data_IF_923616585764
#
_entry.id   IF_923616585764
#
_cell.length_a   1.000
_cell.length_b   1.000
_cell.length_c   1.000
_cell.angle_alpha   90.00
_cell.angle_beta   90.00
_cell.angle_gamma   90.00
#
_symmetry.space_group_name_H-M   'P 1'
#
loop_
_entity.id
_entity.type
_entity.pdbx_description
1 polymer ?
#
# COMPACT_ATOMS: atom_id res chain seq x y z
N UNK A 1 5.28 -19.81 2.79
CA UNK A 1 5.21 -19.40 1.94
C UNK A 1 4.74 -19.42 0.55
N UNK A 2 3.43 -19.22 -0.15
CA UNK A 2 2.78 -19.64 -1.04
C UNK A 2 3.68 -18.51 -2.64
N UNK A 3 4.63 -18.68 -3.57
CA UNK A 3 5.26 -17.96 -4.66
C UNK A 3 5.51 -19.28 -5.59
N UNK A 4 5.62 -18.79 -6.87
CA UNK A 4 5.99 -19.68 -8.01
C UNK A 4 6.97 -18.81 -8.95
N UNK A 5 7.64 -17.93 -8.48
CA UNK A 5 8.92 -17.00 -9.14
C UNK A 5 10.28 -17.75 -8.81
N UNK A 6 10.80 -18.59 -9.29
CA UNK A 6 11.71 -19.73 -9.26
C UNK A 6 13.42 -18.55 -9.46
N UNK A 7 13.32 -17.26 -9.69
CA UNK A 7 14.35 -16.60 -9.55
C UNK A 7 14.69 -15.60 -8.12
N UNK A 8 13.40 -15.89 -7.22
CA UNK A 8 13.32 -15.00 -6.08
C UNK A 8 14.27 -15.73 -4.47
N UNK A 9 14.69 -15.09 -3.91
CA UNK A 9 15.34 -15.38 -2.63
C UNK A 9 13.24 -16.17 -1.82
N UNK A 10 12.69 -15.69 -2.08
CA UNK A 10 11.11 -16.41 -1.58
C UNK A 10 11.01 -17.51 -1.81
N UNK A 11 11.88 -17.92 -3.19
CA UNK A 11 10.73 -19.58 -3.06
C UNK A 11 12.20 -20.43 -2.92
N UNK A 12 13.26 -19.96 -1.95
CA UNK A 12 14.46 -20.96 -1.54
C UNK A 12 13.76 -21.55 -0.50
N UNK A 13 13.66 -22.76 0.00
CA UNK A 13 13.48 -23.77 1.20
C UNK A 13 13.74 -23.82 2.79
N UNK A 14 14.52 -23.18 2.60
CA UNK A 14 15.62 -22.28 3.56
C UNK A 14 14.57 -20.95 4.17
N UNK A 15 14.34 -20.15 3.37
CA UNK A 15 13.27 -18.94 3.91
C UNK A 15 12.18 -18.86 4.10
N UNK A 16 11.23 -20.07 4.28
CA UNK A 16 10.47 -20.45 5.13
C UNK A 16 9.36 -22.18 6.04
N UNK A 17 8.96 -22.23 7.18
CA UNK A 17 8.88 -23.06 7.30
C UNK A 17 8.17 -24.51 6.45
N UNK A 18 7.08 -23.85 5.57
CA UNK A 18 6.56 -24.16 4.37
C UNK A 18 6.65 -23.19 3.49
N UNK A 19 7.43 -24.11 1.75
CA UNK A 19 7.10 -23.58 0.77
C UNK A 19 6.11 -24.15 -0.34
N UNK A 20 5.00 -23.52 -0.70
CA UNK A 20 4.15 -24.19 -2.04
C UNK A 20 4.75 -23.12 -2.85
N UNK A 21 5.47 -23.80 -4.04
CA UNK A 21 5.64 -23.54 -5.33
C UNK A 21 5.08 -23.40 -6.52
N UNK A 22 3.39 -22.42 -5.57
CA UNK A 22 2.32 -22.75 -6.51
C UNK A 22 1.51 -21.36 -7.05
N UNK A 23 0.76 -21.28 -8.23
CA UNK A 23 0.31 -19.83 -8.70
C UNK A 23 -0.71 -18.96 -7.34
N UNK A 24 -0.55 -18.24 -7.57
CA UNK A 24 -1.34 -17.50 -6.78
C UNK A 24 -2.93 -17.19 -7.36
N UNK A 25 -4.10 -18.13 -6.84
CA UNK A 25 -5.03 -17.91 -7.55
C UNK A 25 -6.26 -18.46 -6.05
N UNK A 26 -7.80 -18.06 -7.05
CA UNK A 26 -8.84 -18.64 -5.81
C UNK A 26 -9.28 -20.09 -5.55
N UNK A 27 -8.32 -20.70 -6.11
CA UNK A 27 -8.59 -22.36 -6.37
C UNK A 27 -7.28 -22.71 -5.09
N UNK A 28 -6.17 -22.32 -6.27
CA UNK A 28 -4.97 -23.14 -4.98
C UNK A 28 -4.99 -22.64 -3.41
N UNK A 29 -4.86 -20.83 -3.33
CA UNK A 29 -4.65 -20.70 -2.57
C UNK A 29 -5.86 -21.29 -0.97
N UNK A 30 -7.09 -21.04 -1.31
CA UNK A 30 -7.92 -21.58 -0.35
C UNK A 30 -7.86 -23.07 0.90
N UNK A 31 -7.16 -23.73 -1.02
CA UNK A 31 -6.92 -25.29 -0.52
C UNK A 31 -6.17 -25.28 0.58
N UNK A 32 -4.85 -24.60 0.34
CA UNK A 32 -3.65 -24.43 1.11
C UNK A 32 -3.89 -23.71 2.48
N UNK A 33 -4.67 -22.88 2.84
CA UNK A 33 -4.97 -22.18 3.65
C UNK A 33 -5.53 -23.40 4.54
N UNK A 34 -6.53 -23.87 3.96
CA UNK A 34 -7.46 -24.87 4.91
C UNK A 34 -6.32 -26.31 5.35
N UNK A 35 -5.67 -26.55 4.35
CA UNK A 35 -4.59 -27.56 4.55
C UNK A 35 -3.76 -27.29 5.78
N UNK A 36 -3.41 -26.38 5.76
CA UNK A 36 -2.59 -25.99 6.80
C UNK A 36 -2.96 -25.45 7.92
N UNK A 37 -4.57 -25.02 8.02
CA UNK A 37 -5.11 -24.81 9.09
C UNK A 37 -4.74 -23.06 9.83
N UNK A 38 -4.49 -22.36 9.05
CA UNK A 38 -3.42 -20.93 8.56
C UNK A 38 -4.55 -19.95 9.79
N UNK A 39 -4.00 -19.25 10.46
CA UNK A 39 -4.39 -18.38 11.48
C UNK A 39 -4.74 -17.17 10.87
N UNK A 40 -4.00 -16.99 9.47
CA UNK A 40 -4.65 -15.89 8.64
C UNK A 40 -3.91 -16.03 7.71
N UNK A 41 -3.83 -15.03 6.75
CA UNK A 41 -3.30 -14.59 5.14
C UNK A 41 -2.44 -13.33 5.21
N UNK A 42 -1.59 -13.00 5.01
CA UNK A 42 -0.40 -11.73 4.61
C UNK A 42 -1.01 -11.37 3.16
N UNK A 43 -0.89 -10.55 2.80
CA UNK A 43 -1.55 -9.93 1.44
C UNK A 43 -0.64 -8.80 1.10
N UNK A 44 -0.53 -8.12 1.57
CA UNK A 44 0.57 -6.46 2.03
C UNK A 44 1.70 -7.08 1.51
N UNK A 45 2.16 -7.60 0.96
CA UNK A 45 3.54 -7.82 0.82
C UNK A 45 4.30 -8.25 -0.74
N UNK A 46 2.95 -8.78 -1.40
CA UNK A 46 3.15 -9.99 -2.69
C UNK A 46 2.93 -9.31 -3.72
N UNK A 47 2.61 -7.74 -3.64
CA UNK A 47 2.64 -6.83 -5.09
C UNK A 47 0.77 -6.66 -5.43
N UNK A 48 0.65 -6.30 -6.57
CA UNK A 48 -0.39 -6.39 -6.91
C UNK A 48 -1.30 -8.06 -7.31
N UNK A 49 -1.12 -8.45 -7.51
CA UNK A 49 -1.38 -10.23 -7.64
C UNK A 49 -2.78 -10.92 -6.34
N UNK A 50 -1.71 -10.74 -5.16
CA UNK A 50 -2.40 -11.02 -4.11
C UNK A 50 -2.85 -9.71 -3.68
N UNK A 51 -3.11 -8.63 -4.01
CA UNK A 51 -4.04 -7.38 -4.15
C UNK A 51 -5.67 -7.72 -4.08
N UNK A 52 -5.55 -8.18 -5.64
CA UNK A 52 -6.53 -8.22 -6.51
C UNK A 52 -7.50 -9.52 -5.89
N UNK A 53 -6.83 -10.65 -5.51
CA UNK A 53 -7.51 -12.02 -5.19
C UNK A 53 -7.96 -11.76 -3.66
N UNK A 54 -7.59 -10.35 -2.50
CA UNK A 54 -7.71 -10.05 -1.79
C UNK A 54 -9.19 -10.55 -0.87
N UNK A 55 -10.05 -9.14 -1.77
CA UNK A 55 -11.38 -9.30 -1.65
C UNK A 55 -12.38 -10.30 -2.23
N UNK A 56 -12.27 -11.46 -3.39
CA UNK A 56 -13.04 -12.89 -3.09
C UNK A 56 -12.42 -13.86 -2.17
N UNK A 57 -11.11 -13.73 -1.76
CA UNK A 57 -10.66 -14.49 -0.79
C UNK A 57 -11.05 -14.32 0.69
N UNK A 58 -11.47 -13.09 0.73
CA UNK A 58 -12.12 -12.83 2.00
C UNK A 58 -13.85 -13.41 1.93
N UNK A 59 -14.64 -12.80 0.88
CA UNK A 59 -15.96 -14.03 0.46
C UNK A 59 -15.41 -15.31 1.07
N UNK A 60 -14.48 -15.52 0.96
CA UNK A 60 -14.93 -17.36 0.92
C UNK A 60 -14.17 -17.73 2.31
N UNK A 61 -14.38 -16.30 3.61
CA UNK A 61 -13.74 -16.40 4.69
C UNK A 61 -12.60 -16.83 4.65
N UNK A 62 -11.55 -16.75 4.42
CA UNK A 62 -10.36 -16.70 4.41
C UNK A 62 -9.61 -15.53 5.24
N UNK A 63 -9.51 -15.92 6.65
CA UNK A 63 -8.69 -14.28 7.32
C UNK A 63 -8.01 -13.69 7.39
N UNK A 64 -7.86 -12.76 6.59
CA UNK A 64 -7.16 -11.76 6.53
C UNK A 64 -6.26 -10.72 7.69
N UNK A 65 -5.44 -10.88 7.54
CA UNK A 65 -4.45 -10.01 9.04
C UNK A 65 -4.02 -8.82 8.66
N UNK A 66 -4.41 -8.39 7.83
CA UNK A 66 -3.82 -7.06 6.86
C UNK A 66 -5.26 -6.42 6.50
N UNK A 67 -4.99 -5.15 6.54
CA UNK A 67 -6.37 -4.42 5.71
C UNK A 67 -6.12 -4.31 4.17
N UNK A 68 -6.58 -5.41 3.50
CA UNK A 68 -6.39 -5.27 1.99
C UNK A 68 -6.89 -4.25 1.28
N UNK A 69 -5.97 -3.67 0.25
CA UNK A 69 -6.38 -2.29 0.09
C UNK A 69 -7.48 -2.37 -1.32
N UNK A 70 -8.90 -2.04 -0.73
CA UNK A 70 -10.10 -1.70 -1.43
C UNK A 70 -9.60 -0.72 -2.60
N UNK A 71 -9.44 -0.43 -3.50
CA UNK A 71 -9.26 0.78 -4.47
C UNK A 71 -11.32 1.09 -4.46
N UNK A 72 -11.98 0.69 -4.31
CA UNK A 72 -12.99 0.95 -5.05
C UNK A 72 -14.19 1.73 -3.23
N UNK A 73 -13.60 0.61 -2.05
CA UNK A 73 -13.77 1.36 -0.55
C UNK A 73 -12.88 2.62 -0.72
N UNK A 74 -11.65 2.55 -1.07
CA UNK A 74 -11.05 3.70 -0.92
C UNK A 74 -11.55 4.96 -2.05
N UNK A 75 -12.01 4.75 -2.67
CA UNK A 75 -12.65 5.90 -2.97
C UNK A 75 -13.77 6.01 -2.90
N UNK A 76 -14.23 5.19 -2.57
CA UNK A 76 -15.91 6.12 -1.65
C UNK A 76 -15.80 6.65 -0.52
N UNK A 77 -14.59 6.33 -0.09
CA UNK A 77 -14.58 6.65 1.41
C UNK A 77 -13.67 8.44 1.00
N UNK A 78 -13.04 8.18 0.06
CA UNK A 78 -12.41 9.17 -0.24
C UNK A 78 -13.61 10.80 -0.69
N UNK A 79 -14.75 10.19 -0.90
CA UNK A 79 -15.68 11.44 -1.40
C UNK A 79 -16.39 11.63 0.26
N UNK A 80 -16.82 10.57 1.29
CA UNK A 80 -16.84 10.63 3.05
C UNK A 80 -15.66 11.73 3.41
N UNK A 81 -14.68 11.46 2.89
CA UNK A 81 -13.19 12.45 3.55
C UNK A 81 -13.47 13.53 2.37
N UNK A 82 -14.14 13.69 1.42
CA UNK A 82 -14.22 14.94 0.67
C UNK A 82 -14.05 16.26 1.01
N UNK A 83 -14.56 16.82 2.56
CA UNK A 83 -14.01 17.76 2.92
C UNK A 83 -12.80 17.80 3.69
N UNK A 84 -12.52 16.54 3.86
CA UNK A 84 -10.40 16.83 3.84
C UNK A 84 -10.32 17.37 2.57
N UNK A 85 -10.11 16.84 1.51
CA UNK A 85 -9.57 17.00 0.29
C UNK A 85 -9.79 18.09 -0.29
N UNK A 86 -11.08 19.01 0.39
CA UNK A 86 -11.20 20.71 0.16
C UNK A 86 -10.46 21.17 0.79
N UNK A 87 -10.03 20.62 2.28
CA UNK A 87 -9.15 21.49 3.08
C UNK A 87 -7.77 21.25 2.48
N UNK A 88 -7.03 20.03 1.92
CA UNK A 88 -5.72 19.74 1.50
C UNK A 88 -5.21 20.38 0.10
N UNK A 89 -6.41 20.82 -0.78
CA UNK A 89 -6.24 21.36 -2.40
C UNK A 89 -6.17 19.74 -3.35
N UNK A 90 -6.89 19.76 -4.16
CA UNK A 90 -7.43 19.16 -5.08
C UNK A 90 -6.04 18.98 -6.54
N UNK A 91 -6.39 17.87 -7.16
CA UNK A 91 -6.62 16.41 -7.15
C UNK A 91 -5.77 15.30 -6.47
N UNK A 92 -7.03 14.92 -5.49
CA UNK A 92 -5.60 13.45 -4.83
C UNK A 92 -5.30 12.30 -5.39
N UNK A 93 -4.37 11.89 -6.07
CA UNK A 93 -3.67 10.59 -6.68
C UNK A 93 -3.20 10.31 -5.73
N UNK A 94 -4.18 9.17 -5.55
CA UNK A 94 -3.95 8.03 -4.23
C UNK A 94 -3.94 6.26 -4.68
N UNK A 95 -2.43 6.07 -5.33
CA UNK A 95 -2.41 5.12 -5.68
C UNK A 95 -2.29 3.53 -4.62
N UNK A 96 -2.54 2.88 -4.51
CA UNK A 96 -2.48 1.37 -3.85
C UNK A 96 -1.20 0.66 -4.38
N UNK A 97 0.08 1.65 -4.37
CA UNK A 97 0.96 1.15 -5.10
C UNK A 97 1.98 0.70 -3.71
N UNK A 98 2.79 -0.43 -4.25
CA UNK A 98 4.65 -0.54 -3.79
C UNK A 98 5.70 0.13 -4.32
N UNK A 99 5.25 0.88 -4.60
CA UNK A 99 6.17 2.08 -5.84
C UNK A 99 6.42 3.02 -5.03
N UNK A 100 7.96 3.49 -4.63
CA UNK A 100 8.59 3.86 -3.11
C UNK A 100 8.65 5.74 -2.93
N UNK A 101 7.69 6.26 -3.81
CA UNK A 101 7.45 7.86 -3.72
C UNK A 101 6.73 8.46 -2.13
N UNK A 102 6.54 7.28 -1.23
CA UNK A 102 6.06 7.43 0.15
C UNK A 102 5.46 6.21 0.87
N UNK A 103 6.01 5.92 1.96
CA UNK A 103 5.70 4.44 2.47
C UNK A 103 4.93 5.05 4.02
N UNK A 104 4.31 4.39 4.68
CA UNK A 104 3.56 4.86 5.80
C UNK A 104 3.34 3.41 6.41
N UNK A 105 3.35 2.95 7.25
CA UNK A 105 3.13 1.73 8.50
C UNK A 105 2.30 2.24 9.57
N UNK A 106 0.55 1.72 9.76
CA UNK A 106 0.17 1.71 10.61
C UNK A 106 -0.38 0.69 11.55
N UNK A 107 -1.01 0.91 12.67
CA UNK A 107 -1.53 -0.28 13.51
C UNK A 107 -2.66 0.54 13.68
N UNK A 108 -4.02 -0.48 13.80
CA UNK A 108 -4.91 0.19 14.12
C UNK A 108 -5.77 1.35 13.99
N UNK A 109 -4.84 2.05 12.21
CA UNK A 109 -5.59 3.53 12.25
C UNK A 109 -4.41 4.92 12.36
N UNK A 110 -3.63 4.01 13.54
CA UNK A 110 -2.44 4.84 14.09
C UNK A 110 -0.88 4.71 13.54
N UNK A 111 -0.47 5.42 12.55
CA UNK A 111 0.68 6.34 12.33
C UNK A 111 1.56 5.53 13.04
N UNK A 112 2.76 4.91 12.67
CA UNK A 112 3.64 4.10 13.68
C UNK A 112 5.06 4.68 12.88
N UNK A 113 5.28 3.87 11.56
CA UNK A 113 6.26 4.73 10.83
C UNK A 113 5.59 4.93 9.49
N UNK A 114 6.94 6.40 9.32
CA UNK A 114 6.47 7.10 7.72
C UNK A 114 7.76 7.29 7.23
N UNK A 115 7.76 7.66 5.38
CA UNK A 115 8.87 7.99 4.91
C UNK A 115 8.54 8.53 3.86
N UNK A 116 9.15 9.49 3.37
CA UNK A 116 8.92 10.73 2.32
C UNK A 116 10.13 10.90 1.73
N UNK A 117 9.89 10.36 0.23
CA UNK A 117 10.66 10.91 -0.83
C UNK A 117 10.68 11.77 -1.52
N UNK A 118 11.15 12.11 -2.49
CA UNK A 118 10.61 13.01 -4.03
C UNK A 118 11.21 12.45 -4.79
N UNK A 119 10.54 12.76 -6.12
CA UNK A 119 11.03 11.88 -7.96
C UNK A 119 11.72 13.54 -8.10
N UNK A 120 13.18 12.56 -8.55
CA UNK A 120 14.03 13.60 -9.15
C UNK A 120 13.46 14.17 -10.77
N UNK A 121 12.26 13.37 -10.80
CA UNK A 121 11.66 13.70 -12.36
C UNK A 121 10.12 14.47 -12.00
N UNK A 122 10.14 15.06 -13.13
CA UNK A 122 8.20 15.78 -13.16
C UNK A 122 7.34 14.48 -13.13
N UNK A 123 6.16 14.71 -12.28
CA UNK A 123 5.12 13.78 -12.49
C UNK A 123 4.53 13.42 -13.72
N UNK A 124 4.62 13.74 -14.85
CA UNK A 124 4.69 13.15 -16.28
C UNK A 124 5.33 11.54 -16.32
N UNK A 125 6.28 11.38 -15.54
CA UNK A 125 7.13 10.46 -15.71
C UNK A 125 6.31 9.24 -15.20
N UNK A 126 6.53 8.00 -15.89
CA UNK A 126 6.12 6.80 -15.05
C UNK A 126 6.62 6.53 -13.69
N UNK A 127 5.70 6.72 -12.68
CA UNK A 127 6.19 6.47 -10.75
C UNK A 127 7.46 5.31 -10.70
N UNK A 128 7.15 4.12 -11.43
CA UNK A 128 8.12 3.13 -11.43
C UNK A 128 9.38 2.87 -12.22
N UNK A 129 9.74 4.25 -12.98
CA UNK A 129 10.63 4.80 -13.45
C UNK A 129 11.69 5.88 -12.73
N UNK A 130 10.95 6.29 -12.03
CA UNK A 130 11.49 7.57 -11.46
C UNK A 130 12.93 7.49 -10.20
N UNK A 131 13.59 7.68 -10.55
CA UNK A 131 14.78 8.46 -9.49
C UNK A 131 13.98 8.85 -8.37
N UNK A 132 14.42 8.55 -7.07
CA UNK A 132 14.02 8.38 -6.26
C UNK A 132 15.10 9.31 -5.11
N UNK A 133 14.78 10.48 -4.38
CA UNK A 133 15.90 11.07 -3.71
C UNK A 133 15.17 10.87 -1.91
N UNK A 134 15.99 10.44 -1.22
CA UNK A 134 16.11 10.53 0.51
C UNK A 134 16.28 11.55 0.73
N UNK A 135 14.74 11.89 1.79
CA UNK A 135 15.10 13.50 2.58
C UNK A 135 14.45 13.87 0.90
N UNK A 136 13.62 14.94 1.26
CA UNK A 136 13.39 15.84 0.14
C UNK A 136 14.67 16.97 0.20
N UNK A 137 14.48 17.29 -0.70
CA UNK A 137 15.54 18.51 -1.39
C UNK A 137 15.13 19.64 -1.41
N UNK A 138 13.84 19.97 -2.16
CA UNK A 138 13.35 21.22 -2.91
C UNK A 138 12.23 21.27 -2.38
N UNK A 139 11.51 20.54 -1.42
CA UNK A 139 10.30 20.97 -0.68
C UNK A 139 10.56 21.65 0.42
N UNK A 140 9.90 22.76 0.58
CA UNK A 140 9.75 23.29 1.98
C UNK A 140 9.14 22.26 3.35
N UNK A 141 9.55 22.61 4.77
CA UNK A 141 9.63 21.73 5.49
C UNK A 141 7.60 21.89 5.84
N UNK A 142 7.38 22.93 5.41
CA UNK A 142 5.92 23.09 5.50
C UNK A 142 4.98 21.72 4.85
N UNK A 143 5.40 21.85 3.37
CA UNK A 143 4.82 21.22 2.48
C UNK A 143 5.16 19.56 3.07
N UNK A 144 6.48 19.66 3.23
CA UNK A 144 6.49 17.70 3.86
C UNK A 144 5.70 17.47 5.22
N UNK A 145 5.84 18.88 6.26
CA UNK A 145 4.81 18.31 7.45
C UNK A 145 3.22 18.10 7.23
N UNK A 146 2.52 19.07 5.65
CA UNK A 146 1.48 18.75 5.77
C UNK A 146 1.42 17.26 4.78
N UNK A 147 2.13 16.79 4.13
CA UNK A 147 2.14 15.79 3.59
C UNK A 147 2.10 13.87 4.78
N UNK A 148 2.96 14.55 5.79
CA UNK A 148 2.72 13.40 7.23
C UNK A 148 1.49 13.70 7.58
N UNK A 149 1.06 14.62 7.59
CA UNK A 149 -0.09 15.06 8.69
C UNK A 149 -1.35 14.21 7.02
N UNK A 150 -1.41 14.55 6.36
CA UNK A 150 -2.60 13.39 5.95
C UNK A 150 -2.51 12.81 5.25
N UNK A 151 -1.05 12.01 5.44
CA UNK A 151 -0.87 10.27 5.30
C UNK A 151 -1.56 9.99 6.90
N UNK A 152 -1.07 10.62 7.92
CA UNK A 152 -1.64 10.10 9.45
C UNK A 152 -3.31 9.90 9.31
N UNK A 153 -4.11 11.03 8.83
CA UNK A 153 -5.28 11.21 8.47
C UNK A 153 -6.05 10.38 7.65
N UNK A 154 -5.46 10.04 6.98
CA UNK A 154 -5.57 9.10 5.37
C UNK A 154 -5.70 7.87 6.34
N UNK A 155 -4.32 7.39 6.77
CA UNK A 155 -4.58 6.05 7.42
C UNK A 155 -5.76 6.10 8.59
N UNK A 156 -5.62 7.07 9.26
CA UNK A 156 -6.49 6.40 10.55
C UNK A 156 -8.06 6.42 9.96
N UNK A 157 -8.29 7.39 8.60
CA UNK A 157 -9.79 7.50 8.59
C UNK A 157 -9.94 6.01 7.79
N UNK A 158 -9.18 5.52 7.05
CA UNK A 158 -9.33 3.94 6.54
C UNK A 158 -8.87 2.83 7.27
N UNK A 159 -8.50 3.73 8.84
CA UNK A 159 -8.18 2.19 9.83
C UNK A 159 -7.26 1.05 9.28
N UNK A 160 -5.92 1.93 8.02
CA UNK A 160 -4.77 0.56 7.80
C UNK A 160 -4.25 -0.06 8.79
N UNK A 161 -4.13 -1.30 8.95
CA UNK A 161 -3.46 -1.96 9.68
C UNK A 161 -2.43 -2.52 8.44
N UNK A 162 -1.21 -2.81 8.69
CA UNK A 162 -0.12 -2.63 7.87
C UNK A 162 0.89 -1.83 7.42
N UNK A 163 1.16 -1.94 5.66
CA UNK A 163 2.23 -1.06 4.86
C UNK A 163 0.97 -0.48 4.25
N UNK A 164 1.48 0.94 3.82
CA UNK A 164 0.44 1.21 2.59
C UNK A 164 1.09 2.59 1.97
N UNK A 165 0.80 3.23 0.98
CA UNK A 165 2.10 4.24 0.16
C UNK A 165 0.88 4.94 0.07
N UNK A 166 1.33 6.59 -0.67
CA UNK A 166 0.59 7.50 -0.63
C UNK A 166 1.23 8.34 -1.66
N UNK A 167 1.04 8.85 -3.01
CA UNK A 167 1.22 9.51 -3.65
C UNK A 167 0.41 11.28 -4.09
N UNK A 168 1.90 12.27 -3.55
CA UNK A 168 1.30 13.25 -3.73
C UNK A 168 1.86 14.14 -4.92
N UNK A 169 1.46 15.20 -5.51
CA UNK A 169 1.89 16.28 -6.62
C UNK A 169 1.94 16.94 -5.74
N UNK A 170 2.99 18.10 -5.68
CA UNK A 170 3.80 19.59 -5.08
C UNK A 170 3.55 20.18 -6.11
N UNK A 171 3.32 21.86 -6.20
CA UNK A 171 3.41 22.60 -7.32
C UNK A 171 3.35 23.74 -6.73
N UNK A 172 4.27 24.91 -6.24
CA UNK A 172 4.16 26.13 -6.07
C UNK A 172 4.14 26.55 -4.85
N UNK A 173 4.45 25.46 -3.41
CA UNK A 173 4.44 25.37 -2.47
C UNK A 173 2.86 25.14 -2.04
N UNK A 174 2.27 24.76 -3.14
CA UNK A 174 0.40 23.79 -2.14
C UNK A 174 0.94 22.65 -3.24
N UNK A 175 0.90 21.60 -2.12
CA UNK A 175 0.72 20.00 -2.62
C UNK A 175 -1.15 20.15 -2.94
N UNK A 176 -0.76 20.55 -4.27
CA UNK A 176 -1.80 20.39 -5.77
C UNK A 176 -1.55 18.76 -6.02
N UNK A 177 -2.57 18.15 -5.57
CA UNK A 177 -2.43 16.50 -6.17
C UNK A 177 -2.54 16.22 -7.56
#
# INVERSE_FOLDING_TARGET
>A
MINYNPETVSTDCDEADRLYFENISLETNPDIYDTERSRGVMLSMGGQTPNNIALPLHRQNVRMIDTAENRYKFSRRLHEIGSFCLQVGYPVLVRPSYVLSGVAMNVDGVMVMHYVSEDVENASVDCGDATLIHSTQDLDPVTVQQIVEATAKIGNALNVTGPYNIQFIAKDNAIKV
#
